data_IF_949880621453
#
_entry.id   IF_949880621453
#
_cell.length_a   1.000
_cell.length_b   1.000
_cell.length_c   1.000
_cell.angle_alpha   90.00
_cell.angle_beta   90.00
_cell.angle_gamma   90.00
#
_symmetry.space_group_name_H-M   'P 1'
#
loop_
_entity.id
_entity.type
_entity.pdbx_description
1 polymer ?
#
# COMPACT_ATOMS: atom_id res chain seq x y z
N UNK A 1 19.82 -19.50 29.02
CA UNK A 1 18.84 -20.12 27.92
C UNK A 1 17.71 -19.00 29.14
N UNK A 2 17.56 -18.00 27.91
CA UNK A 2 16.56 -17.40 27.97
C UNK A 2 15.63 -17.01 27.26
N UNK A 3 14.30 -17.53 27.11
CA UNK A 3 13.49 -17.93 26.73
C UNK A 3 13.06 -16.01 25.60
N UNK A 4 13.63 -16.31 24.79
CA UNK A 4 13.20 -14.89 23.89
C UNK A 4 11.44 -15.91 23.36
N UNK A 5 11.02 -14.89 23.53
CA UNK A 5 9.27 -15.26 23.31
C UNK A 5 9.31 -14.40 21.76
N UNK A 6 8.69 -15.54 21.14
CA UNK A 6 8.62 -15.12 19.52
C UNK A 6 8.15 -13.37 19.64
N UNK A 7 8.77 -12.61 18.91
CA UNK A 7 8.02 -10.75 18.82
C UNK A 7 7.02 -11.26 17.35
N UNK A 8 6.40 -11.29 17.73
CA UNK A 8 4.78 -11.85 17.11
C UNK A 8 4.61 -9.90 15.74
N UNK A 9 5.29 -10.55 14.42
CA UNK A 9 5.31 -9.30 13.86
C UNK A 9 3.43 -9.09 13.68
N UNK A 10 2.65 -8.98 15.18
CA UNK A 10 1.59 -8.09 15.18
C UNK A 10 2.03 -6.87 14.96
N UNK A 11 1.58 -6.14 14.58
CA UNK A 11 1.09 -4.34 14.86
C UNK A 11 2.13 -3.98 16.01
N UNK A 12 3.11 -3.13 15.43
CA UNK A 12 3.35 -2.23 16.59
C UNK A 12 2.96 -1.57 17.73
N UNK A 13 1.24 -2.16 18.10
CA UNK A 13 0.65 -1.21 18.93
C UNK A 13 0.46 -2.47 20.16
N UNK A 14 1.51 -3.20 20.40
CA UNK A 14 1.41 -3.77 21.46
C UNK A 14 1.28 -2.66 22.90
N UNK A 15 1.56 -1.24 22.57
CA UNK A 15 1.36 -0.46 23.48
C UNK A 15 -0.21 -0.10 23.51
N UNK A 16 -1.13 0.05 24.43
CA UNK A 16 -2.56 0.21 24.54
C UNK A 16 -2.12 2.19 24.85
N UNK A 17 -3.11 2.61 23.50
CA UNK A 17 -3.41 3.96 23.53
C UNK A 17 -4.60 4.04 23.93
N UNK A 18 -4.97 4.70 24.72
CA UNK A 18 -6.45 5.32 25.23
C UNK A 18 -6.01 6.32 23.96
N UNK A 19 -7.29 6.62 23.32
CA UNK A 19 -7.73 7.92 22.39
C UNK A 19 -8.13 9.07 23.31
N UNK A 20 -6.96 10.06 23.14
CA UNK A 20 -7.43 11.47 23.90
C UNK A 20 -8.47 12.00 23.86
N UNK A 21 -9.50 11.44 22.80
CA UNK A 21 -10.94 11.93 22.64
C UNK A 21 -11.85 10.66 22.63
N UNK A 22 -12.93 10.74 22.92
CA UNK A 22 -13.65 9.62 22.70
C UNK A 22 -13.75 9.39 21.03
N UNK A 23 -13.84 7.96 20.86
CA UNK A 23 -14.12 7.49 19.22
C UNK A 23 -15.05 8.28 18.73
N UNK A 24 -16.27 8.26 19.06
CA UNK A 24 -17.63 9.03 18.16
C UNK A 24 -17.12 10.62 17.65
N UNK A 25 -16.27 11.47 19.03
CA UNK A 25 -15.66 12.37 18.11
C UNK A 25 -14.88 12.20 17.32
N UNK A 26 -13.88 11.60 17.84
CA UNK A 26 -12.62 10.94 16.43
C UNK A 26 -13.26 10.95 15.04
N UNK A 27 -14.54 9.95 15.21
CA UNK A 27 -15.44 9.60 13.63
C UNK A 27 -15.76 11.31 13.29
N UNK A 28 -16.55 11.45 14.29
CA UNK A 28 -17.70 12.70 13.59
C UNK A 28 -16.66 14.20 13.14
N UNK A 29 -15.63 14.30 13.81
CA UNK A 29 -14.74 15.56 13.86
C UNK A 29 -14.23 14.74 12.31
N UNK A 30 -13.67 14.02 11.87
CA UNK A 30 -12.81 13.55 10.71
C UNK A 30 -14.01 13.69 9.36
N UNK A 31 -15.45 13.52 9.42
CA UNK A 31 -16.30 13.35 8.55
C UNK A 31 -16.69 14.57 8.65
N UNK A 32 -16.61 15.41 9.09
CA UNK A 32 -16.76 17.17 9.92
C UNK A 32 -15.98 18.09 8.45
N UNK A 33 -14.64 17.44 8.81
CA UNK A 33 -13.27 18.07 7.84
C UNK A 33 -13.69 18.03 6.40
N UNK A 34 -14.43 16.52 6.29
CA UNK A 34 -14.31 16.20 4.78
C UNK A 34 -15.20 17.33 4.07
N UNK A 35 -16.73 17.45 5.30
CA UNK A 35 -17.94 18.29 4.83
C UNK A 35 -17.27 19.47 4.60
N UNK A 36 -16.53 20.59 5.88
CA UNK A 36 -16.03 21.56 5.48
C UNK A 36 -15.36 22.12 4.36
N UNK A 37 -14.55 21.01 4.25
CA UNK A 37 -13.04 21.16 3.17
C UNK A 37 -14.29 21.11 2.14
N UNK A 38 -15.42 20.48 1.65
CA UNK A 38 -16.39 20.51 0.27
C UNK A 38 -16.61 21.94 0.41
N UNK A 39 -17.70 22.61 1.30
CA UNK A 39 -18.34 23.52 1.71
C UNK A 39 -17.12 24.90 1.28
N UNK A 40 -15.86 24.80 1.90
CA UNK A 40 -14.91 25.42 1.22
C UNK A 40 -14.23 25.47 0.13
N UNK A 41 -14.33 24.72 -0.81
CA UNK A 41 -13.80 24.50 -2.16
C UNK A 41 -15.16 24.81 -3.19
N UNK A 42 -16.21 24.39 -2.70
CA UNK A 42 -17.50 24.34 -3.60
C UNK A 42 -17.68 25.82 -4.38
N UNK A 43 -17.46 27.07 -3.63
CA UNK A 43 -17.94 28.43 -4.19
C UNK A 43 -16.87 28.76 -4.61
N UNK A 44 -15.03 28.01 -5.14
CA UNK A 44 -14.40 28.75 -5.81
C UNK A 44 -13.69 28.36 -7.35
N UNK A 45 -14.24 29.15 -8.22
CA UNK A 45 -13.86 28.62 -9.84
C UNK A 45 -12.25 28.34 -9.88
N UNK A 46 -12.28 26.74 -9.96
CA UNK A 46 -10.88 26.44 -10.25
C UNK A 46 -10.68 26.49 -11.73
N UNK A 47 -9.85 27.01 -12.15
CA UNK A 47 -9.26 27.28 -13.41
C UNK A 47 -9.47 25.98 -14.03
N UNK A 48 -9.66 25.95 -14.97
CA UNK A 48 -9.21 24.59 -15.68
C UNK A 48 -8.05 24.59 -15.69
N UNK A 49 -7.55 22.90 -16.03
CA UNK A 49 -6.00 22.31 -15.90
C UNK A 49 -5.70 23.51 -17.66
N UNK A 50 -5.51 24.55 -18.17
CA UNK A 50 -4.64 24.54 -19.38
C UNK A 50 -3.61 24.23 -19.46
N UNK A 51 -3.43 23.40 -19.97
CA UNK A 51 -1.84 23.01 -20.77
C UNK A 51 -2.65 21.72 -21.36
N UNK A 52 -2.10 21.76 -22.58
CA UNK A 52 -1.84 20.26 -23.30
C UNK A 52 -0.58 19.62 -22.72
N UNK A 53 -1.20 19.25 -21.23
CA UNK A 53 0.26 17.90 -20.67
C UNK A 53 -0.05 16.91 -21.85
N UNK A 54 1.06 16.69 -22.53
CA UNK A 54 1.10 15.98 -23.07
C UNK A 54 0.77 14.58 -22.44
N UNK A 55 -0.45 13.85 -22.60
CA UNK A 55 -1.06 12.38 -21.82
C UNK A 55 0.09 12.01 -21.52
N UNK A 56 0.45 11.76 -20.14
CA UNK A 56 1.25 11.14 -19.55
C UNK A 56 1.51 9.44 -20.13
N UNK A 57 2.06 9.55 -21.47
CA UNK A 57 2.47 8.34 -22.08
C UNK A 57 4.08 8.56 -20.93
N UNK A 58 4.07 7.87 -20.24
CA UNK A 58 5.33 8.08 -18.99
C UNK A 58 6.46 6.72 -19.56
N UNK A 59 6.53 7.03 -21.41
CA UNK A 59 7.31 5.83 -21.23
C UNK A 59 7.65 6.19 -23.01
N UNK A 60 9.05 7.33 -22.57
CA UNK A 60 10.31 7.44 -22.93
C UNK A 60 10.55 5.75 -22.46
N UNK A 61 11.21 4.76 -23.26
CA UNK A 61 11.72 3.64 -23.35
C UNK A 61 13.04 3.98 -23.00
N UNK A 62 13.03 3.65 -21.22
CA UNK A 62 14.26 3.81 -20.68
C UNK A 62 15.42 2.41 -21.72
N UNK A 63 15.86 3.67 -22.22
CA UNK A 63 17.64 2.60 -23.26
C UNK A 63 18.06 1.90 -22.25
N UNK A 64 17.56 1.30 -21.52
CA UNK A 64 17.59 0.34 -20.59
C UNK A 64 19.26 -0.15 -20.19
N UNK A 65 20.32 0.20 -21.40
CA UNK A 65 21.37 -1.55 -21.55
C UNK A 65 22.40 -0.01 -21.07
N UNK A 66 22.11 1.02 -21.07
CA UNK A 66 23.52 2.41 -20.85
C UNK A 66 23.47 2.67 -19.49
N UNK A 67 22.53 2.29 -18.35
CA UNK A 67 22.90 2.87 -16.99
C UNK A 67 23.46 1.90 -16.63
N UNK A 68 24.18 1.99 -15.05
CA UNK A 68 24.62 1.27 -14.62
C UNK A 68 23.27 0.12 -13.19
N UNK A 69 22.70 0.85 -12.95
CA UNK A 69 21.54 0.70 -12.34
C UNK A 69 20.47 -0.54 -12.97
N UNK A 70 20.41 -1.08 -14.32
CA UNK A 70 19.84 -2.23 -14.86
C UNK A 70 20.34 -3.19 -14.48
N UNK A 71 22.19 -3.33 -13.94
CA UNK A 71 22.95 -4.09 -13.56
C UNK A 71 22.93 -4.42 -12.15
N UNK A 72 23.09 -3.31 -11.69
CA UNK A 72 23.37 -3.15 -10.31
C UNK A 72 22.08 -4.01 -9.42
N UNK A 73 20.67 -3.44 -9.73
CA UNK A 73 19.53 -3.83 -8.70
C UNK A 73 19.16 -4.97 -9.02
N UNK A 74 19.39 -5.77 -10.63
CA UNK A 74 19.41 -7.29 -10.19
C UNK A 74 20.11 -8.10 -9.00
N UNK A 75 21.99 -7.76 -9.31
CA UNK A 75 22.31 -8.15 -8.33
C UNK A 75 22.09 -8.14 -6.73
N UNK A 76 21.83 -6.89 -6.66
CA UNK A 76 21.27 -6.60 -5.37
C UNK A 76 20.10 -7.72 -5.16
N UNK A 77 19.42 -7.67 -6.22
CA UNK A 77 17.84 -9.08 -5.43
C UNK A 77 18.54 -9.86 -5.70
N UNK A 78 19.71 -10.69 -5.99
CA UNK A 78 20.64 -12.27 -6.18
C UNK A 78 21.23 -12.00 -4.62
N UNK A 79 21.78 -11.04 -4.54
CA UNK A 79 22.92 -10.67 -3.03
C UNK A 79 21.59 -11.25 -2.01
N UNK A 80 20.74 -10.67 -2.39
CA UNK A 80 18.76 -10.60 -0.99
C UNK A 80 18.43 -11.75 -1.17
N UNK A 81 18.52 -12.60 -2.40
CA UNK A 81 18.13 -13.41 -2.43
C UNK A 81 18.71 -14.80 -1.84
N UNK A 82 20.14 -14.72 -1.89
CA UNK A 82 21.23 -15.90 -1.20
C UNK A 82 21.00 -16.05 0.49
N UNK A 83 20.94 -14.15 1.08
CA UNK A 83 21.02 -13.99 2.43
C UNK A 83 19.52 -14.86 2.61
N UNK A 84 18.47 -14.75 1.71
CA UNK A 84 16.76 -16.07 2.38
C UNK A 84 17.59 -16.94 1.86
N UNK A 85 18.01 -17.55 1.59
CA UNK A 85 18.30 -18.45 1.16
C UNK A 85 18.98 -19.62 1.99
N UNK A 86 20.46 -19.06 2.36
CA UNK A 86 21.36 -19.56 3.33
C UNK A 86 21.49 -19.01 4.64
N UNK A 87 20.94 -17.94 5.31
CA UNK A 87 20.90 -17.75 6.53
C UNK A 87 19.47 -17.81 7.53
N UNK A 88 19.85 -17.54 8.54
CA UNK A 88 18.58 -18.08 9.28
C UNK A 88 17.22 -17.69 9.06
N UNK A 89 16.47 -18.30 9.30
CA UNK A 89 14.89 -18.61 8.75
C UNK A 89 14.02 -17.80 9.93
N UNK A 90 14.86 -17.09 10.63
CA UNK A 90 14.42 -16.50 12.16
C UNK A 90 13.99 -15.37 11.54
N UNK A 91 12.87 -14.64 11.65
CA UNK A 91 12.07 -13.01 10.72
C UNK A 91 13.32 -12.02 11.05
N UNK A 92 13.56 -12.05 12.64
CA UNK A 92 13.96 -11.30 13.17
C UNK A 92 15.82 -11.24 13.00
N UNK A 93 16.57 -12.36 12.56
CA UNK A 93 17.74 -12.28 12.33
C UNK A 93 18.05 -12.19 10.88
N UNK A 94 17.16 -12.08 9.73
CA UNK A 94 17.77 -12.29 8.60
C UNK A 94 17.42 -10.82 7.69
N UNK A 95 18.34 -10.21 6.88
CA UNK A 95 17.34 -8.74 6.82
C UNK A 95 16.52 -9.18 5.40
N UNK A 96 16.19 -10.02 4.63
CA UNK A 96 15.23 -10.72 3.49
C UNK A 96 13.54 -9.99 4.31
N UNK A 97 13.08 -10.51 4.69
CA UNK A 97 12.05 -10.13 5.38
C UNK A 97 11.56 -8.80 5.71
N UNK A 98 12.64 -8.13 6.34
CA UNK A 98 12.20 -6.82 6.98
C UNK A 98 12.62 -5.57 5.80
N UNK A 99 13.21 -6.29 4.78
CA UNK A 99 13.87 -5.56 3.35
C UNK A 99 12.71 -5.17 2.99
N UNK A 100 12.18 -6.84 2.25
CA UNK A 100 11.03 -6.99 0.92
C UNK A 100 9.72 -6.43 1.87
N UNK A 101 8.88 -6.31 3.21
CA UNK A 101 8.06 -6.04 3.49
C UNK A 101 7.91 -4.79 4.26
N UNK A 102 9.09 -4.42 4.57
CA UNK A 102 9.13 -3.28 5.40
C UNK A 102 9.22 -2.12 4.45
N UNK A 103 10.75 -2.05 4.17
CA UNK A 103 11.18 -1.29 2.76
C UNK A 103 10.17 -1.02 1.33
N UNK A 104 10.54 -2.14 1.17
CA UNK A 104 10.32 -2.57 -0.52
C UNK A 104 8.32 -2.48 -0.47
N UNK A 105 7.79 -2.99 0.30
CA UNK A 105 6.40 -2.97 -0.21
C UNK A 105 5.88 -1.32 1.20
N UNK A 106 6.43 -0.86 1.98
CA UNK A 106 5.63 0.25 2.69
C UNK A 106 6.64 1.68 2.38
N UNK A 107 7.91 1.64 2.51
CA UNK A 107 8.53 2.59 2.52
C UNK A 107 8.84 3.39 1.04
N UNK A 108 8.85 2.13 0.24
CA UNK A 108 8.87 2.57 -1.08
C UNK A 108 7.72 3.21 -1.74
N UNK A 109 6.38 2.77 -1.64
CA UNK A 109 5.28 3.12 -1.83
C UNK A 109 5.03 4.79 -1.35
N UNK A 110 5.75 4.80 0.08
CA UNK A 110 5.36 5.88 0.58
C UNK A 110 6.36 6.79 0.11
N UNK A 111 7.63 6.71 0.00
CA UNK A 111 8.50 7.60 -0.96
C UNK A 111 8.21 8.24 -2.09
N UNK A 112 7.78 7.25 -3.10
CA UNK A 112 7.04 7.36 -4.20
C UNK A 112 5.79 8.38 -4.34
N UNK A 113 4.72 8.42 -3.34
CA UNK A 113 3.78 9.08 -3.27
C UNK A 113 3.96 10.64 -2.51
N UNK A 114 5.33 10.58 -2.12
CA UNK A 114 6.36 12.10 -1.56
C UNK A 114 6.71 12.30 -2.77
N UNK A 115 7.60 12.16 -3.17
CA UNK A 115 8.53 12.34 -4.38
C UNK A 115 8.83 12.41 -5.86
N UNK A 116 7.83 10.99 -5.55
CA UNK A 116 7.09 10.47 -7.46
C UNK A 116 8.03 9.27 -7.38
N UNK A 117 7.80 8.74 -8.80
CA UNK A 117 8.52 7.42 -9.09
C UNK A 117 9.88 7.39 -9.15
N UNK A 118 10.73 7.51 -8.28
CA UNK A 118 11.84 7.45 -8.22
C UNK A 118 12.41 6.11 -8.79
N UNK A 119 11.83 5.08 -8.44
CA UNK A 119 12.29 3.39 -8.64
C UNK A 119 12.30 3.03 -9.88
N UNK A 120 12.04 3.67 -10.88
CA UNK A 120 11.81 3.65 -12.46
C UNK A 120 13.07 2.97 -12.69
N UNK A 121 14.01 3.16 -12.67
CA UNK A 121 15.84 2.55 -12.95
C UNK A 121 16.08 1.87 -11.64
N UNK A 122 15.72 1.48 -10.70
CA UNK A 122 16.37 1.01 -9.66
C UNK A 122 15.38 -0.79 -9.09
N UNK A 123 13.93 -0.21 -9.88
CA UNK A 123 13.09 -2.29 -9.77
C UNK A 123 14.06 -3.45 -10.49
N UNK A 124 14.75 -4.28 -9.79
CA UNK A 124 15.24 -5.48 -10.12
C UNK A 124 14.12 -5.87 -10.90
N UNK A 125 13.34 -6.39 -10.58
CA UNK A 125 12.45 -7.17 -11.82
C UNK A 125 11.65 -6.81 -13.16
N UNK A 126 11.75 -5.04 -12.89
CA UNK A 126 11.39 -4.20 -14.08
C UNK A 126 12.80 -4.26 -14.80
N UNK A 127 14.04 -4.79 -15.16
CA UNK A 127 15.20 -4.91 -14.75
C UNK A 127 15.85 -5.64 -15.64
N UNK A 128 15.57 -6.79 -14.83
CA UNK A 128 14.99 -8.09 -15.54
C UNK A 128 14.62 -8.11 -16.45
N UNK A 129 13.14 -7.56 -16.63
CA UNK A 129 12.15 -8.12 -17.99
C UNK A 129 12.90 -7.13 -19.03
N UNK A 130 13.29 -5.94 -18.95
CA UNK A 130 14.05 -4.74 -19.94
C UNK A 130 15.12 -5.74 -20.81
N UNK A 131 16.02 -6.56 -19.43
CA UNK A 131 17.34 -6.73 -20.37
C UNK A 131 16.91 -7.96 -20.63
N UNK A 132 16.07 -8.95 -20.37
CA UNK A 132 15.19 -9.93 -21.57
C UNK A 132 14.64 -9.49 -22.69
N UNK A 133 14.22 -8.40 -22.35
CA UNK A 133 13.40 -7.80 -23.79
C UNK A 133 14.58 -7.72 -25.26
N UNK A 134 15.20 -8.54 -25.45
CA UNK A 134 16.41 -8.92 -27.00
C UNK A 134 15.98 -9.52 -27.40
N UNK A 135 16.19 -8.85 -28.91
CA UNK A 135 15.76 -9.41 -30.27
C UNK A 135 16.58 -10.74 -30.53
N UNK A 136 17.48 -11.06 -30.02
CA UNK A 136 18.44 -12.20 -30.41
C UNK A 136 18.19 -13.19 -29.77
N UNK A 137 18.22 -12.64 -28.30
CA UNK A 137 17.42 -13.98 -26.82
C UNK A 137 15.91 -14.42 -27.47
N UNK A 138 14.81 -13.71 -28.13
CA UNK A 138 13.65 -13.65 -27.93
C UNK A 138 14.26 -14.77 -29.36
N UNK A 139 14.55 -14.40 -30.19
CA UNK A 139 14.53 -15.27 -31.31
C UNK A 139 15.11 -16.73 -31.62
N UNK A 140 15.95 -17.00 -30.62
CA UNK A 140 16.61 -18.08 -29.87
C UNK A 140 15.81 -18.89 -28.59
N UNK A 141 14.98 -17.97 -28.27
CA UNK A 141 13.96 -18.29 -27.21
C UNK A 141 13.02 -19.22 -27.81
N UNK A 142 12.39 -18.24 -28.32
CA UNK A 142 10.62 -18.40 -29.25
C UNK A 142 10.49 -17.92 -30.44
N UNK A 143 11.71 -18.68 -31.34
CA UNK A 143 11.62 -18.66 -32.77
C UNK A 143 10.81 -17.52 -33.23
N UNK A 144 11.15 -16.22 -32.71
CA UNK A 144 10.59 -14.90 -33.40
C UNK A 144 11.79 -13.52 -32.81
N UNK A 145 11.93 -12.45 -33.44
CA UNK A 145 12.26 -11.24 -33.06
C UNK A 145 12.04 -10.21 -32.36
N UNK A 146 10.44 -10.05 -32.84
CA UNK A 146 9.20 -9.07 -32.03
C UNK A 146 8.56 -9.58 -30.93
N UNK A 147 8.15 -8.26 -29.81
CA UNK A 147 7.26 -9.34 -29.10
C UNK A 147 5.97 -9.98 -29.24
N UNK A 148 5.33 -9.98 -28.39
CA UNK A 148 3.81 -10.25 -28.74
C UNK A 148 3.52 -8.86 -28.30
N UNK A 149 1.82 -8.86 -29.16
CA UNK A 149 1.70 -7.60 -28.93
C UNK A 149 0.53 -7.91 -27.46
N UNK A 150 0.63 -6.88 -26.95
CA UNK A 150 -0.33 -6.66 -25.42
C UNK A 150 -2.03 -6.80 -25.97
N UNK A 151 -2.09 -8.18 -25.45
CA UNK A 151 -3.88 -8.27 -25.61
C UNK A 151 -4.12 -7.28 -24.73
N UNK A 152 -5.41 -6.00 -25.42
CA UNK A 152 -5.98 -5.06 -24.96
C UNK A 152 -7.04 -5.37 -23.81
N UNK A 153 -7.86 -6.92 -23.71
CA UNK A 153 -8.77 -7.39 -22.78
C UNK A 153 -7.60 -7.69 -21.64
N UNK A 154 -6.30 -7.83 -21.46
CA UNK A 154 -5.52 -8.40 -20.61
C UNK A 154 -5.48 -7.10 -19.48
N UNK A 155 -5.56 -5.58 -19.84
CA UNK A 155 -5.66 -4.50 -19.48
C UNK A 155 -4.14 -4.53 -18.34
N UNK A 156 -4.39 -4.18 -17.34
CA UNK A 156 -3.99 -4.19 -15.97
C UNK A 156 -4.13 -5.27 -15.32
N UNK A 157 -5.09 -6.77 -15.56
CA UNK A 157 -5.08 -7.93 -14.80
C UNK A 157 -3.73 -8.26 -14.16
N UNK A 158 -2.96 -8.41 -14.80
CA UNK A 158 -1.77 -9.22 -14.13
C UNK A 158 -1.04 -8.35 -13.14
N UNK A 159 -0.72 -7.15 -12.98
CA UNK A 159 -0.42 -6.31 -11.72
C UNK A 159 -1.14 -6.44 -11.15
N UNK A 160 -2.81 -6.67 -11.30
CA UNK A 160 -3.86 -6.48 -10.45
C UNK A 160 -4.11 -7.78 -9.16
N UNK A 161 -3.85 -8.81 -10.26
CA UNK A 161 -3.82 -10.19 -9.82
C UNK A 161 -2.56 -10.52 -8.37
N UNK A 162 -0.98 -9.86 -9.31
CA UNK A 162 -0.51 -9.75 -8.10
C UNK A 162 -0.16 -8.92 -7.15
N UNK A 163 -0.58 -8.13 -6.80
CA UNK A 163 -1.13 -6.99 -5.75
C UNK A 163 -1.98 -7.90 -5.00
N UNK A 164 -3.30 -8.28 -5.53
CA UNK A 164 -4.44 -9.15 -4.67
C UNK A 164 -3.17 -10.09 -3.64
N UNK A 165 -2.48 -11.14 -4.76
CA UNK A 165 -1.56 -12.33 -4.25
C UNK A 165 -0.55 -11.38 -2.94
N UNK A 166 -0.35 -10.29 -3.39
CA UNK A 166 1.24 -9.58 -2.07
C UNK A 166 0.83 -9.20 -1.04
N UNK A 167 -1.10 -8.56 -1.14
CA UNK A 167 -1.80 -7.89 0.15
C UNK A 167 -2.18 -9.25 0.73
N UNK A 168 -2.52 -10.27 -0.03
CA UNK A 168 -3.28 -11.96 1.16
C UNK A 168 -2.08 -12.35 1.21
N UNK A 169 -0.89 -11.98 1.10
CA UNK A 169 0.37 -13.31 1.51
C UNK A 169 0.60 -11.60 3.31
N UNK A 170 0.77 -10.76 2.98
CA UNK A 170 0.89 -9.86 4.20
C UNK A 170 -0.09 -9.72 5.18
N UNK A 171 -1.24 -9.87 4.65
CA UNK A 171 -2.57 -9.58 5.43
C UNK A 171 -2.94 -10.89 6.04
N UNK A 172 -2.88 -12.19 5.66
CA UNK A 172 -4.04 -13.52 5.82
C UNK A 172 -2.92 -14.52 5.82
N UNK A 173 -1.52 -14.51 4.90
CA UNK A 173 -0.98 -15.48 5.00
C UNK A 173 0.69 -15.08 5.61
N UNK A 174 0.79 -13.87 6.78
CA UNK A 174 2.00 -12.76 7.04
C UNK A 174 3.02 -14.14 7.75
N UNK A 175 2.61 -15.04 8.56
CA UNK A 175 3.63 -16.59 9.29
C UNK A 175 4.24 -17.00 8.66
N UNK A 176 3.43 -17.45 7.40
CA UNK A 176 4.53 -18.21 5.75
C UNK A 176 4.92 -17.04 5.17
N UNK A 177 4.59 -16.03 4.70
CA UNK A 177 5.01 -15.10 3.71
C UNK A 177 6.17 -14.41 4.18
N UNK A 178 6.32 -14.20 5.69
CA UNK A 178 7.64 -13.31 5.96
C UNK A 178 8.92 -14.41 6.30
N UNK A 179 8.54 -15.31 6.56
CA UNK A 179 9.78 -16.70 6.38
C UNK A 179 10.82 -16.36 5.49
N UNK A 180 12.09 -15.74 5.98
CA UNK A 180 13.24 -15.92 4.79
C UNK A 180 13.46 -16.35 3.48
N UNK A 181 13.31 -17.73 3.33
CA UNK A 181 13.26 -18.44 2.78
C UNK A 181 12.49 -18.47 1.60
N UNK A 182 11.35 -18.66 2.52
CA UNK A 182 9.91 -18.14 1.58
C UNK A 182 9.80 -16.62 0.61
N UNK A 183 10.45 -15.61 1.22
CA UNK A 183 10.60 -14.57 0.36
C UNK A 183 11.37 -14.65 -0.64
N UNK A 184 12.62 -15.30 -0.13
CA UNK A 184 13.83 -15.55 -1.24
C UNK A 184 13.21 -16.44 -2.23
N UNK A 185 12.30 -17.33 -2.08
CA UNK A 185 11.82 -18.13 -3.27
C UNK A 185 10.96 -17.46 -3.90
N UNK A 186 9.98 -16.57 -3.68
CA UNK A 186 9.11 -15.96 -3.94
C UNK A 186 9.91 -14.86 -5.27
N UNK A 187 10.61 -14.27 -4.45
CA UNK A 187 12.02 -13.65 -5.57
C UNK A 187 12.52 -14.48 -7.06
N UNK A 188 12.81 -15.35 -6.70
CA UNK A 188 13.50 -15.97 -7.96
C UNK A 188 12.61 -16.69 -8.86
N UNK A 189 11.29 -16.88 -8.14
CA UNK A 189 9.85 -16.98 -8.81
C UNK A 189 9.21 -16.15 -9.69
N UNK A 190 9.59 -14.92 -9.00
CA UNK A 190 9.34 -14.08 -9.69
C UNK A 190 9.68 -13.08 -10.13
N UNK A 191 11.38 -13.03 -10.40
CA UNK A 191 12.68 -12.81 -11.45
C UNK A 191 12.53 -13.35 -12.44
N UNK A 192 12.64 -14.67 -12.57
CA UNK A 192 12.41 -15.49 -13.74
C UNK A 192 10.67 -15.63 -14.29
N UNK A 193 9.72 -14.88 -13.65
CA UNK A 193 8.56 -14.75 -14.57
C UNK A 193 8.49 -13.24 -14.94
N UNK A 194 9.25 -12.47 -14.77
CA UNK A 194 9.54 -11.12 -15.27
C UNK A 194 10.35 -11.12 -15.99
N UNK A 195 11.71 -11.75 -16.16
CA UNK A 195 12.56 -12.47 -17.48
C UNK A 195 11.91 -12.76 -18.46
N UNK A 196 10.92 -13.85 -18.01
CA UNK A 196 10.05 -14.59 -19.52
C UNK A 196 9.00 -13.75 -19.96
N UNK A 197 8.24 -13.01 -19.17
CA UNK A 197 7.41 -11.97 -19.36
C UNK A 197 7.64 -10.87 -20.17
N UNK A 198 9.01 -10.39 -19.64
CA UNK A 198 9.74 -9.21 -20.43
C UNK A 198 10.31 -9.95 -21.70
N UNK A 199 10.79 -10.71 -22.10
CA UNK A 199 11.13 -11.79 -23.15
C UNK A 199 9.92 -11.93 -24.28
N UNK A 200 8.48 -12.18 -23.63
CA UNK A 200 7.66 -12.38 -24.16
C UNK A 200 6.88 -11.07 -25.08
N UNK A 201 6.44 -9.99 -23.69
CA UNK A 201 5.69 -9.07 -24.12
C UNK A 201 6.85 -7.56 -24.40
N UNK A 202 7.64 -7.64 -23.86
CA UNK A 202 8.27 -6.50 -23.96
C UNK A 202 8.38 -5.30 -22.77
N UNK A 203 8.22 -3.82 -23.55
CA UNK A 203 7.84 -3.32 -22.29
C UNK A 203 6.35 -2.63 -21.91
N UNK A 204 5.49 -3.20 -23.02
CA UNK A 204 4.08 -3.47 -22.54
C UNK A 204 4.12 -4.29 -20.64
N UNK A 205 4.90 -5.32 -20.73
CA UNK A 205 4.91 -5.73 -19.85
C UNK A 205 5.31 -5.36 -18.51
N UNK A 206 6.31 -4.58 -18.85
CA UNK A 206 6.59 -3.41 -17.24
C UNK A 206 5.86 -2.31 -17.44
N UNK A 207 5.14 -2.27 -18.39
CA UNK A 207 4.26 -1.12 -18.03
C UNK A 207 2.84 -1.01 -17.54
N UNK A 208 1.97 -2.43 -17.41
CA UNK A 208 0.95 -3.12 -17.19
C UNK A 208 0.87 -4.29 -16.63
N UNK A 209 2.01 -5.10 -16.40
CA UNK A 209 1.64 -6.46 -15.56
C UNK A 209 2.93 -6.62 -14.56
N UNK A 210 3.87 -5.92 -14.78
CA UNK A 210 4.83 -5.96 -13.82
C UNK A 210 4.39 -5.16 -12.34
N UNK A 211 3.89 -5.68 -11.46
CA UNK A 211 3.21 -5.32 -10.42
C UNK A 211 4.03 -3.72 -9.68
N UNK A 212 5.38 -4.34 -9.25
CA UNK A 212 5.92 -3.15 -8.47
C UNK A 212 6.05 -1.56 -9.52
N UNK A 213 6.23 -1.94 -10.46
CA UNK A 213 6.20 -0.94 -11.66
C UNK A 213 5.03 0.07 -11.55
N UNK A 214 3.91 -0.90 -12.12
CA UNK A 214 2.51 -0.60 -11.84
C UNK A 214 1.80 0.24 -10.42
N UNK A 215 2.52 -0.16 -9.54
CA UNK A 215 2.40 0.05 -7.65
C UNK A 215 3.11 1.28 -7.65
N UNK A 216 4.71 1.43 -8.04
CA UNK A 216 5.14 2.98 -7.50
C UNK A 216 4.78 4.12 -8.89
N UNK A 217 4.43 3.22 -10.08
CA UNK A 217 4.16 4.66 -10.70
C UNK A 217 2.72 4.75 -10.29
N UNK A 218 2.04 4.34 -9.35
CA UNK A 218 0.92 4.65 -9.50
C UNK A 218 0.69 5.51 -8.26
N UNK A 219 1.51 5.63 -7.17
CA UNK A 219 1.53 6.24 -6.04
C UNK A 219 2.40 7.62 -6.19
N UNK A 220 3.51 7.09 -7.04
CA UNK A 220 4.54 8.87 -8.00
C UNK A 220 3.59 9.45 -8.96
N UNK A 221 1.97 9.30 -9.02
CA UNK A 221 1.52 10.32 -9.52
C UNK A 221 1.53 11.72 -8.33
N UNK A 222 0.73 11.22 -7.57
CA UNK A 222 1.20 12.16 -5.83
C UNK A 222 2.06 12.84 -6.05
N UNK A 223 3.61 12.29 -5.93
CA UNK A 223 4.69 12.84 -5.67
C UNK A 223 5.11 14.15 -6.69
N UNK A 224 5.84 14.96 -5.75
CA UNK A 224 6.46 16.10 -6.24
C UNK A 224 7.34 16.20 -7.66
N UNK A 225 8.23 15.24 -7.86
CA UNK A 225 8.57 15.72 -8.96
C UNK A 225 8.27 14.50 -9.92
N UNK A 226 8.86 15.07 -11.10
CA UNK A 226 8.40 13.95 -12.47
C UNK A 226 9.65 13.54 -12.58
N UNK A 227 10.10 11.93 -11.83
CA UNK A 227 11.49 11.46 -12.94
C UNK A 227 11.33 11.09 -14.11
N UNK A 228 12.59 10.99 -15.05
CA UNK A 228 12.51 10.67 -16.16
C UNK A 228 11.94 11.87 -17.14
N UNK A 229 11.63 12.64 -16.87
CA UNK A 229 10.79 14.36 -17.63
C UNK A 229 11.46 15.41 -16.96
N UNK A 230 12.39 16.34 -17.87
CA UNK A 230 12.44 17.83 -17.11
C UNK A 230 11.15 18.76 -16.26
N UNK A 231 11.66 19.35 -15.33
CA UNK A 231 10.85 20.22 -14.66
C UNK A 231 10.21 19.41 -13.60
N UNK A 232 9.44 20.36 -12.57
CA UNK A 232 8.58 20.04 -11.44
C UNK A 232 7.21 19.92 -11.24
N UNK A 233 6.58 19.11 -11.05
CA UNK A 233 5.47 18.23 -11.47
C UNK A 233 4.59 19.03 -10.20
N UNK A 234 4.83 18.90 -9.16
CA UNK A 234 4.35 19.94 -7.54
C UNK A 234 3.30 18.40 -7.31
N UNK A 235 2.78 18.71 -5.74
CA UNK A 235 1.98 17.14 -5.16
C UNK A 235 0.55 17.07 -5.91
N UNK A 236 0.77 15.67 -6.13
CA UNK A 236 -0.63 15.90 -6.69
C UNK A 236 -1.14 16.37 -8.19
N UNK A 237 0.29 16.83 -9.12
CA UNK A 237 0.42 17.07 -10.57
C UNK A 237 0.00 16.53 -11.36
N UNK A 238 0.49 14.96 -10.85
CA UNK A 238 -0.24 13.78 -11.98
C UNK A 238 -0.94 13.04 -11.72
N UNK A 239 -2.22 13.61 -10.98
CA UNK A 239 -3.30 13.56 -11.02
C UNK A 239 -4.32 14.26 -11.72
N UNK A 240 -4.03 15.71 -11.89
CA UNK A 240 -4.90 15.82 -13.23
C UNK A 240 -4.98 15.69 -14.11
N UNK A 241 -4.04 14.51 -14.91
CA UNK A 241 -4.22 14.07 -15.97
C UNK A 241 -4.99 12.28 -15.68
N UNK A 242 -6.37 11.87 -16.54
CA UNK A 242 -7.26 11.21 -16.01
C UNK A 242 -6.52 9.40 -16.36
N UNK A 243 -6.73 8.78 -15.55
CA UNK A 243 -6.16 7.59 -15.53
C UNK A 243 -7.01 6.70 -16.44
N UNK A 244 -6.54 5.47 -17.58
CA UNK A 244 -6.79 4.85 -18.35
C UNK A 244 -8.23 4.55 -17.96
N UNK A 245 -9.25 4.28 -19.43
CA UNK A 245 -10.74 3.63 -19.12
C UNK A 245 -10.49 2.44 -18.79
N UNK A 246 -10.20 1.50 -17.90
CA UNK A 246 -10.60 0.07 -17.64
C UNK A 246 -10.58 -0.16 -16.50
N UNK A 247 -11.65 -1.45 -16.67
CA UNK A 247 -11.75 -2.14 -15.34
C UNK A 247 -10.51 -2.31 -14.49
N UNK A 248 -9.93 -2.77 -15.07
CA UNK A 248 -8.55 -3.73 -14.54
C UNK A 248 -7.85 -2.44 -13.52
N UNK A 249 -7.79 -0.66 -13.89
CA UNK A 249 -7.39 0.12 -13.49
C UNK A 249 -8.07 0.51 -12.44
N UNK A 250 -9.76 0.29 -12.82
CA UNK A 250 -10.36 0.89 -11.38
C UNK A 250 -9.95 -0.30 -10.38
N UNK A 251 -10.20 -1.34 -10.53
CA UNK A 251 -9.82 -2.26 -9.82
C UNK A 251 -8.36 -2.29 -8.70
N UNK A 252 -7.68 -1.98 -9.63
CA UNK A 252 -5.71 -2.02 -8.63
C UNK A 252 -6.22 -0.29 -7.99
N UNK A 253 -6.77 0.72 -8.73
CA UNK A 253 -6.80 1.61 -7.49
C UNK A 253 -7.57 1.17 -6.33
N UNK A 254 -8.10 0.95 -6.53
CA UNK A 254 -9.41 0.22 -5.58
C UNK A 254 -8.98 -0.67 -4.17
N UNK A 255 -8.42 -1.92 -5.07
CA UNK A 255 -7.57 -2.70 -4.07
C UNK A 255 -6.49 -1.46 -3.20
N UNK A 256 -5.67 -0.89 -3.59
CA UNK A 256 -4.79 -0.07 -2.82
C UNK A 256 -5.97 0.65 -1.85
N UNK A 257 -7.12 1.02 -2.30
CA UNK A 257 -7.58 1.72 -0.95
C UNK A 257 -8.00 0.85 -0.19
N UNK A 258 -8.19 -0.64 -0.21
CA UNK A 258 -9.37 -1.48 0.62
C UNK A 258 -7.82 -1.89 1.24
N UNK A 259 -7.24 -2.62 0.66
CA UNK A 259 -6.12 -3.45 1.52
C UNK A 259 -5.68 -2.82 2.57
N UNK A 260 -5.86 -1.40 3.12
CA UNK A 260 -5.18 -0.72 4.31
C UNK A 260 -7.14 -1.09 5.22
N UNK A 261 -8.04 -0.64 4.70
CA UNK A 261 -9.32 -1.00 5.38
C UNK A 261 -9.59 -2.36 5.60
N UNK A 262 -9.06 -3.15 5.17
CA UNK A 262 -8.89 -4.62 5.31
C UNK A 262 -8.39 -5.22 6.38
N UNK A 263 -6.89 -4.71 6.90
CA UNK A 263 -6.21 -4.54 7.55
C UNK A 263 -7.10 -4.03 9.02
N UNK A 264 -7.29 -3.06 8.81
CA UNK A 264 -8.02 -2.75 10.15
C UNK A 264 -9.19 -3.52 10.46
N UNK A 265 -9.95 -4.23 9.24
CA UNK A 265 -11.26 -4.81 9.31
C UNK A 265 -10.86 -6.12 10.12
N UNK A 266 -9.34 -6.36 9.98
CA UNK A 266 -9.28 -7.89 10.48
C UNK A 266 -8.90 -7.92 12.35
N UNK A 267 -8.58 -6.73 12.41
CA UNK A 267 -8.44 -6.17 13.83
C UNK A 267 -9.32 -6.19 14.83
N UNK A 268 -10.88 -6.06 13.93
CA UNK A 268 -11.77 -5.58 14.91
C UNK A 268 -12.54 -6.66 15.87
N UNK A 269 -13.15 -5.65 17.07
CA UNK A 269 -13.65 -7.08 17.74
C UNK A 269 -14.82 -8.44 17.21
N UNK A 270 -15.72 -7.40 16.20
CA UNK A 270 -16.71 -7.54 15.56
C UNK A 270 -16.44 -8.79 14.31
N UNK A 271 -14.83 -8.60 13.52
CA UNK A 271 -14.22 -9.87 13.11
C UNK A 271 -14.01 -10.55 13.40
N UNK A 272 -12.95 -10.46 14.45
CA UNK A 272 -12.70 -11.88 15.50
C UNK A 272 -13.83 -12.81 16.01
N UNK A 273 -15.00 -12.43 16.35
CA UNK A 273 -16.66 -13.06 16.75
C UNK A 273 -17.18 -13.51 15.21
N UNK A 274 -17.09 -13.00 14.28
CA UNK A 274 -17.37 -13.09 13.11
C UNK A 274 -16.81 -14.70 12.60
N UNK A 275 -15.70 -14.13 12.28
CA UNK A 275 -14.38 -15.46 12.20
C UNK A 275 -14.31 -16.93 12.98
N UNK A 276 -14.83 -16.78 14.19
CA UNK A 276 -14.99 -17.91 15.10
C UNK A 276 -15.70 -18.35 14.78
N UNK A 277 -17.04 -17.83 14.76
CA UNK A 277 -18.66 -18.53 14.49
C UNK A 277 -18.10 -18.84 12.92
N UNK A 278 -17.85 -18.42 11.95
CA UNK A 278 -17.46 -19.20 10.40
C UNK A 278 -16.60 -20.34 10.28
N UNK A 279 -15.47 -19.73 10.88
CA UNK A 279 -14.29 -21.00 10.81
C UNK A 279 -13.71 -21.60 12.06
N UNK A 280 -13.91 -21.07 13.14
CA UNK A 280 -14.18 -21.92 14.57
C UNK A 280 -12.50 -21.51 14.57
N UNK A 281 -11.73 -23.01 14.96
CA UNK A 281 -10.21 -22.57 15.37
C UNK A 281 -9.39 -22.83 13.74
N UNK A 282 -9.89 -23.57 12.55
CA UNK A 282 -9.43 -24.04 11.73
C UNK A 282 -8.41 -23.39 10.72
N UNK A 283 -7.82 -22.99 10.64
CA UNK A 283 -6.45 -21.78 10.04
C UNK A 283 -7.05 -22.09 8.30
N UNK A 284 -7.02 -23.01 7.97
CA UNK A 284 -7.42 -23.53 6.32
C UNK A 284 -8.86 -22.47 6.37
N UNK A 285 -9.55 -22.82 7.06
CA UNK A 285 -11.37 -22.34 6.82
C UNK A 285 -10.68 -20.71 7.40
N UNK A 286 -10.07 -20.24 8.25
CA UNK A 286 -9.51 -18.72 8.83
C UNK A 286 -9.05 -18.03 7.13
N UNK A 287 -8.35 -18.29 6.73
CA UNK A 287 -7.42 -18.30 5.38
C UNK A 287 -8.51 -18.06 4.30
N UNK A 288 -9.15 -19.19 3.82
CA UNK A 288 -10.28 -18.89 3.14
C UNK A 288 -11.26 -17.96 3.38
N UNK A 289 -11.72 -17.93 4.59
CA UNK A 289 -13.16 -16.70 4.92
C UNK A 289 -12.14 -15.46 4.83
N UNK A 290 -11.17 -15.30 5.30
CA UNK A 290 -10.22 -13.78 4.87
C UNK A 290 -10.05 -13.57 3.11
N UNK A 291 -10.09 -14.33 2.26
CA UNK A 291 -9.60 -14.52 1.05
C UNK A 291 -10.58 -13.72 0.92
N UNK A 292 -11.60 -14.71 0.90
CA UNK A 292 -12.85 -14.46 0.44
C UNK A 292 -13.74 -13.18 0.78
N UNK A 293 -13.90 -12.80 2.02
CA UNK A 293 -14.27 -11.47 2.71
C UNK A 293 -13.33 -10.27 1.74
N UNK A 294 -12.36 -10.63 1.86
CA UNK A 294 -11.15 -9.13 0.63
C UNK A 294 -11.79 -8.87 -0.79
N UNK A 295 -12.03 -10.26 -0.96
CA UNK A 295 -12.83 -10.16 -2.07
C UNK A 295 -13.92 -9.26 -2.56
N UNK A 296 -14.95 -10.02 -1.83
CA UNK A 296 -15.92 -9.45 -1.79
C UNK A 296 -15.93 -7.82 -1.20
N UNK A 297 -15.76 -7.53 -0.30
CA UNK A 297 -15.57 -6.13 0.49
C UNK A 297 -14.65 -5.27 -0.80
N UNK A 298 -13.60 -6.16 -1.86
CA UNK A 298 -13.35 -4.75 -2.89
C UNK A 298 -14.45 -4.60 -4.09
N UNK A 299 -14.94 -5.79 -4.53
CA UNK A 299 -16.03 -5.67 -5.60
C UNK A 299 -17.48 -4.95 -4.40
N UNK A 300 -17.81 -4.91 -3.65
CA UNK A 300 -18.50 -3.98 -2.95
C UNK A 300 -18.39 -2.52 -3.18
N UNK A 301 -17.14 -2.33 -2.64
CA UNK A 301 -16.99 -1.03 -2.54
C UNK A 301 -16.68 -0.58 -3.96
N UNK A 302 -16.03 -1.15 -4.61
CA UNK A 302 -16.33 -0.99 -5.96
C UNK A 302 -17.68 -0.60 -7.07
N UNK A 303 -18.66 -1.73 -6.57
CA UNK A 303 -20.00 -1.33 -6.77
C UNK A 303 -20.59 0.13 -6.09
N UNK A 304 -20.27 0.19 -4.82
CA UNK A 304 -21.05 1.33 -4.04
C UNK A 304 -19.80 2.47 -4.55
N UNK A 305 -18.85 2.70 -4.96
CA UNK A 305 -18.18 3.99 -5.39
C UNK A 305 -18.72 4.20 -6.83
N UNK A 306 -18.47 2.88 -7.79
CA UNK A 306 -19.67 3.00 -8.82
C UNK A 306 -20.56 3.88 -9.36
N UNK A 307 -21.43 3.20 -8.35
CA UNK A 307 -23.21 3.95 -8.35
C UNK A 307 -23.04 5.14 -7.75
N UNK A 308 -22.58 5.87 -6.86
CA UNK A 308 -22.17 7.01 -6.39
C UNK A 308 -21.19 8.24 -7.45
N UNK A 309 -20.74 7.55 -8.48
CA UNK A 309 -20.00 8.19 -9.35
C UNK A 309 -21.24 8.30 -10.42
N UNK A 310 -21.96 7.25 -11.02
CA UNK A 310 -22.51 7.56 -11.48
C UNK A 310 -23.92 8.00 -11.35
N UNK A 311 -24.15 8.29 -10.13
CA UNK A 311 -25.30 9.08 -9.17
C UNK A 311 -24.65 10.74 -9.74
N UNK A 312 -23.39 10.93 -9.36
CA UNK A 312 -22.44 12.27 -9.67
C UNK A 312 -22.81 12.57 -11.23
N UNK A 313 -22.53 11.84 -12.04
CA UNK A 313 -22.35 12.18 -13.48
C UNK A 313 -24.24 12.61 -13.88
N UNK A 314 -24.58 11.67 -13.56
CA UNK A 314 -26.81 12.09 -13.69
C UNK A 314 -26.92 13.51 -13.00
N UNK A 315 -26.64 13.61 -11.87
CA UNK A 315 -27.01 15.04 -11.08
C UNK A 315 -26.25 15.82 -11.98
N UNK A 316 -24.91 15.89 -12.27
CA UNK A 316 -24.46 17.19 -13.65
C UNK A 316 -25.28 16.98 -15.01
N UNK A 317 -25.94 16.33 -15.26
CA UNK A 317 -26.17 15.91 -16.45
C UNK A 317 -25.57 15.33 -17.84
N UNK A 318 -24.17 14.61 -17.12
CA UNK A 318 -23.77 13.91 -17.75
C UNK A 318 -23.99 12.19 -18.26
N UNK A 319 -24.23 11.62 -19.24
CA UNK A 319 -24.43 10.70 -20.11
C UNK A 319 -22.97 10.03 -19.81
N UNK A 320 -23.05 9.08 -18.96
CA UNK A 320 -21.90 7.88 -18.83
C UNK A 320 -22.08 6.62 -18.24
N UNK A 321 -21.56 5.82 -18.35
CA UNK A 321 -21.45 4.39 -17.60
C UNK A 321 -21.04 4.60 -16.01
N UNK A 322 -21.46 3.64 -15.53
CA UNK A 322 -20.49 3.79 -14.03
C UNK A 322 -19.16 3.54 -14.36
N UNK A 323 -18.63 2.44 -14.98
CA UNK A 323 -16.99 2.84 -14.80
C UNK A 323 -16.24 4.26 -15.65
N UNK A 324 -16.65 4.51 -16.79
CA UNK A 324 -16.14 6.15 -16.73
C UNK A 324 -16.33 6.75 -16.10
N UNK A 325 -17.83 7.18 -15.55
CA UNK A 325 -17.96 8.19 -14.29
C UNK A 325 -16.72 7.98 -13.14
N UNK A 326 -16.62 6.15 -12.36
CA UNK A 326 -15.70 6.10 -11.59
C UNK A 326 -14.40 6.56 -12.06
N UNK A 327 -13.77 6.31 -13.10
CA UNK A 327 -12.31 6.57 -13.63
C UNK A 327 -12.07 8.02 -14.05
N UNK A 328 -12.67 8.59 -13.81
CA UNK A 328 -12.79 9.60 -13.73
C UNK A 328 -12.44 10.98 -12.51
N UNK A 329 -13.49 9.47 -11.39
CA UNK A 329 -13.07 10.37 -9.85
C UNK A 329 -11.99 9.13 -9.15
N UNK A 330 -11.40 8.55 -9.93
CA UNK A 330 -10.48 7.74 -9.44
C UNK A 330 -9.28 8.71 -9.03
N UNK A 331 -8.48 9.57 -9.61
CA UNK A 331 -7.50 10.29 -9.05
C UNK A 331 -8.11 11.12 -7.82
N UNK A 332 -9.16 11.35 -7.60
CA UNK A 332 -9.46 11.85 -6.09
C UNK A 332 -9.48 10.87 -5.06
N UNK A 333 -9.52 9.43 -5.50
CA UNK A 333 -9.53 8.10 -4.70
C UNK A 333 -7.70 8.21 -3.69
N UNK A 334 -7.13 8.59 -4.94
CA UNK A 334 -5.56 8.11 -4.61
C UNK A 334 -4.99 8.96 -3.64
N UNK A 335 -4.81 9.77 -2.86
CA UNK A 335 -4.34 10.92 -1.73
C UNK A 335 -5.24 10.19 -0.62
N UNK A 336 -6.79 9.71 -0.57
CA UNK A 336 -6.92 8.77 0.52
C UNK A 336 -6.49 7.89 0.82
N UNK A 337 -6.77 6.99 -0.04
CA UNK A 337 -5.50 6.06 -0.21
C UNK A 337 -4.32 5.71 0.46
N UNK A 338 -3.45 6.97 0.03
CA UNK A 338 -1.82 7.15 0.50
C UNK A 338 -1.79 7.67 1.81
N UNK A 339 -3.35 8.61 2.28
CA UNK A 339 -3.34 9.19 3.57
C UNK A 339 -3.15 7.95 4.93
N UNK A 340 -4.33 6.75 4.38
CA UNK A 340 -4.46 5.89 5.32
C UNK A 340 -3.35 4.73 5.12
N UNK A 341 -2.18 4.89 3.92
CA UNK A 341 -1.10 3.90 3.67
C UNK A 341 -0.25 4.56 4.65
N UNK A 342 0.26 5.79 5.15
CA UNK A 342 0.88 6.84 5.78
C UNK A 342 0.32 6.59 7.52
N UNK A 343 -0.75 7.11 7.46
CA UNK A 343 -1.09 7.06 8.61
C UNK A 343 -0.49 5.88 9.61
N UNK A 344 -1.56 4.79 8.49
CA UNK A 344 -1.46 3.18 9.74
C UNK A 344 -0.02 2.94 9.88
N UNK A 345 0.58 3.07 8.94
CA UNK A 345 2.55 2.34 9.03
C UNK A 345 3.38 3.68 9.38
N UNK A 346 2.93 4.60 9.53
CA UNK A 346 4.12 5.57 10.12
C UNK A 346 4.38 5.30 11.38
N UNK A 347 3.63 4.43 12.33
CA UNK A 347 4.73 4.30 14.12
C UNK A 347 5.54 2.71 13.58
N UNK A 348 4.75 1.64 12.51
CA UNK A 348 5.15 0.72 12.15
C UNK A 348 6.86 0.83 11.29
N UNK A 349 6.66 1.81 10.54
CA UNK A 349 8.03 2.39 9.94
C UNK A 349 9.28 2.21 10.19
N UNK A 350 9.00 3.35 11.25
CA UNK A 350 10.01 4.13 11.91
C UNK A 350 10.30 3.87 13.05
N UNK A 351 9.40 3.04 13.56
CA UNK A 351 10.05 1.63 15.25
C UNK A 351 10.88 0.92 14.38
N UNK A 352 10.49 0.30 13.19
CA UNK A 352 10.90 -1.40 12.77
C UNK A 352 12.09 -1.25 11.85
N UNK A 353 12.24 0.36 11.18
CA UNK A 353 13.10 0.35 10.22
C UNK A 353 14.23 0.63 10.69
N UNK A 354 14.37 0.83 12.38
CA UNK A 354 16.09 0.53 13.14
C UNK A 354 15.99 -0.63 12.97
N UNK A 355 15.44 -1.89 13.23
CA UNK A 355 16.44 -3.34 12.84
C UNK A 355 16.95 -3.19 11.86
N UNK A 356 17.12 -2.38 10.80
CA UNK A 356 18.01 -2.69 9.64
C UNK A 356 19.28 -2.24 9.80
N UNK A 357 19.69 -1.27 11.17
CA UNK A 357 20.80 -1.49 11.54
C UNK A 357 21.75 -3.00 11.70
N UNK A 358 21.14 -3.32 12.99
CA UNK A 358 21.92 -4.71 13.39
C UNK A 358 22.10 -5.47 11.90
N UNK A 359 20.84 -5.94 11.08
CA UNK A 359 20.55 -6.52 10.03
C UNK A 359 21.72 -6.14 9.07
N UNK A 360 22.29 -5.19 8.65
CA UNK A 360 22.91 -4.80 7.84
C UNK A 360 24.51 -5.21 8.44
N UNK A 361 24.77 -5.50 9.44
CA UNK A 361 26.02 -5.93 10.05
C UNK A 361 26.01 -7.20 10.07
N UNK A 362 24.96 -7.85 10.17
CA UNK A 362 24.49 -9.62 10.21
C UNK A 362 23.07 -10.01 9.41
N UNK A 363 23.34 -9.94 7.51
CA UNK A 363 22.55 -10.13 7.08
C UNK A 363 21.78 -10.95 7.06
N UNK A 364 22.85 -12.21 7.07
CA UNK A 364 22.27 -13.40 6.97
C UNK A 364 21.86 -14.41 8.92
N UNK A 365 22.12 -13.78 9.67
CA UNK A 365 21.82 -14.53 11.14
C UNK A 365 22.28 -15.10 11.94
N UNK A 366 23.87 -15.38 11.14
CA UNK A 366 24.70 -16.44 11.76
C UNK A 366 25.73 -16.02 12.67
N UNK A 367 26.08 -16.79 13.31
CA UNK A 367 26.93 -16.65 14.29
C UNK A 367 28.27 -16.67 13.90
N UNK A 368 28.27 -17.32 12.87
CA UNK A 368 29.68 -17.44 12.37
C UNK A 368 30.15 -16.18 11.30
N UNK A 369 29.26 -15.49 11.22
CA UNK A 369 29.34 -14.16 10.74
C UNK A 369 30.80 -13.03 11.00
N UNK A 370 31.47 -13.13 9.54
CA UNK A 370 32.88 -12.81 9.46
C UNK A 370 33.02 -11.21 9.68
N UNK A 371 32.10 -10.33 9.42
CA UNK A 371 32.25 -9.00 9.30
C UNK A 371 31.40 -8.50 10.92
N UNK A 372 32.31 -7.57 12.01
CA UNK A 372 31.72 -7.29 13.06
C UNK A 372 32.03 -6.11 12.87
N UNK A 373 30.67 -4.96 12.78
CA UNK A 373 30.47 -3.69 12.71
C UNK A 373 30.29 -2.90 13.91
N UNK A 374 30.95 -1.67 14.12
CA UNK A 374 30.46 -1.36 15.30
C UNK A 374 29.15 -0.73 15.37
N UNK A 375 28.33 -0.65 16.81
CA UNK A 375 27.22 0.35 17.07
C UNK A 375 27.03 1.34 16.26
N UNK A 376 25.77 1.14 15.34
CA UNK A 376 25.24 0.58 15.30
C UNK A 376 24.61 -0.70 14.68
N UNK A 377 25.62 -1.15 14.08
CA UNK A 377 25.24 -2.26 12.94
C UNK A 377 25.86 -3.86 13.79
N UNK A 378 25.84 -4.01 14.60
CA UNK A 378 25.58 -5.01 15.21
C UNK A 378 24.60 -5.55 16.63
N UNK A 379 24.99 -6.93 16.94
CA UNK A 379 23.64 -7.80 17.73
C UNK A 379 23.12 -6.69 19.49
N UNK A 380 24.29 -5.44 19.94
CA UNK A 380 24.44 -4.81 20.78
C UNK A 380 23.30 -3.60 20.74
N UNK A 381 22.28 -3.48 19.23
CA UNK A 381 21.28 -2.69 18.96
C UNK A 381 20.37 -2.85 19.25
N UNK A 382 19.61 -2.39 20.71
CA UNK A 382 18.13 -2.07 20.59
C UNK A 382 17.35 -0.90 19.71
N UNK A 383 16.39 -2.04 18.88
CA UNK A 383 15.26 -0.30 18.69
C UNK A 383 14.42 -0.05 19.76
N UNK A 384 14.77 1.75 19.38
CA UNK A 384 14.00 2.33 20.63
C UNK A 384 12.29 2.99 20.14
N UNK A 385 11.49 1.73 20.90
CA UNK A 385 10.38 1.95 20.73
C UNK A 385 9.28 3.24 21.20
N UNK A 386 10.24 3.62 22.02
CA UNK A 386 10.01 5.09 22.50
C UNK A 386 10.50 6.73 21.75
N UNK A 387 11.52 6.46 20.51
CA UNK A 387 12.20 7.53 20.01
C UNK A 387 10.87 8.90 19.72
N UNK A 388 9.72 8.08 19.36
CA UNK A 388 8.88 9.37 19.17
C UNK A 388 7.66 8.99 20.37
N UNK A 389 7.43 10.29 20.70
CA UNK A 389 5.67 10.19 21.74
C UNK A 389 5.10 9.62 20.85
N UNK A 390 3.61 8.81 21.53
CA UNK A 390 2.55 8.01 20.56
C UNK A 390 1.92 9.25 19.97
N UNK A 391 1.83 10.35 20.70
CA UNK A 391 0.91 11.74 20.61
C UNK A 391 1.19 11.76 19.29
N UNK A 392 2.71 11.84 19.12
CA UNK A 392 3.21 12.25 17.67
C UNK A 392 2.87 11.72 16.22
N UNK A 393 2.34 10.35 16.44
CA UNK A 393 1.71 9.35 15.52
C UNK A 393 0.26 9.67 14.92
N UNK A 394 -0.49 9.66 16.46
CA UNK A 394 -1.65 10.00 16.23
C UNK A 394 -2.05 11.44 15.50
N UNK A 395 -1.05 12.36 16.33
CA UNK A 395 -1.37 14.04 15.18
C UNK A 395 -1.22 13.34 14.32
N UNK A 396 -0.04 13.34 13.29
CA UNK A 396 0.66 12.95 12.62
C UNK A 396 -0.70 12.47 11.41
N UNK A 397 -1.15 11.56 12.28
CA UNK A 397 -2.16 10.74 11.41
C UNK A 397 -3.44 11.61 11.39
N UNK A 398 -3.75 12.31 11.95
CA UNK A 398 -5.19 13.26 11.91
C UNK A 398 -5.08 14.53 10.70
N UNK A 399 -3.54 14.90 10.85
CA UNK A 399 -3.25 15.98 9.90
C UNK A 399 -3.25 15.06 8.62
N UNK A 400 -2.65 14.20 8.29
CA UNK A 400 -2.22 13.37 7.33
C UNK A 400 -3.68 13.22 6.44
N UNK A 401 -4.82 12.59 6.88
CA UNK A 401 -5.96 12.84 7.17
C UNK A 401 -6.80 13.59 6.39
N UNK A 402 -6.80 14.49 6.87
CA UNK A 402 -7.09 15.93 6.58
C UNK A 402 -7.22 16.84 5.13
N UNK A 403 -5.32 16.40 4.99
CA UNK A 403 -4.54 16.95 4.26
C UNK A 403 -5.17 16.36 2.82
N UNK A 404 -5.24 14.87 3.06
CA UNK A 404 -5.57 13.84 1.74
C UNK A 404 -6.56 14.27 1.04
N UNK A 405 -7.90 14.42 2.03
CA UNK A 405 -9.20 14.71 2.12
C UNK A 405 -9.35 15.85 1.19
N UNK A 406 -8.80 16.98 1.73
CA UNK A 406 -8.46 18.33 1.02
C UNK A 406 -7.85 18.26 -0.84
N UNK A 407 -6.82 17.71 -0.41
CA UNK A 407 -6.34 17.47 -2.16
C UNK A 407 -7.19 16.55 -2.64
N UNK A 408 -8.22 15.37 -2.32
CA UNK A 408 -9.11 14.93 -2.66
C UNK A 408 -10.43 15.51 -3.29
N UNK A 409 -10.72 16.15 -2.57
CA UNK A 409 -12.10 16.85 -2.44
C UNK A 409 -11.81 18.24 -3.88
N UNK A 410 -10.72 18.99 -3.79
CA UNK A 410 -10.12 19.61 -4.81
C UNK A 410 -9.91 18.86 -6.05
N UNK A 411 -9.60 17.89 -6.56
CA UNK A 411 -9.21 16.96 -7.47
C UNK A 411 -10.79 16.85 -8.22
N UNK A 412 -11.91 16.15 -7.14
CA UNK A 412 -13.08 15.92 -7.49
C UNK A 412 -13.70 16.89 -7.88
N UNK A 413 -13.57 18.14 -7.64
CA UNK A 413 -14.50 19.40 -7.86
C UNK A 413 -13.73 19.54 -9.09
N UNK A 414 -12.51 19.44 -9.47
CA UNK A 414 -12.20 20.27 -10.45
C UNK A 414 -12.40 19.21 -12.03
N UNK A 415 -12.85 17.30 -11.64
CA UNK A 415 -13.05 16.64 -12.45
C UNK A 415 -14.46 17.02 -12.91
N UNK A 416 -15.42 17.58 -11.81
CA UNK A 416 -16.59 16.99 -12.00
C UNK A 416 -17.26 18.45 -12.74
N UNK A 417 -16.28 19.58 -11.93
CA UNK A 417 -16.35 21.64 -12.62
C UNK A 417 -16.22 21.23 -14.02
N UNK A 418 -15.32 20.06 -14.61
CA UNK A 418 -14.36 20.50 -16.23
C UNK A 418 -15.41 20.00 -17.18
N UNK A 419 -15.84 21.08 -18.36
CA UNK A 419 -16.36 20.91 -19.28
C UNK A 419 -17.92 21.02 -18.91
N UNK A 420 -18.51 21.43 -17.69
CA UNK A 420 -19.72 22.01 -17.62
C UNK A 420 -19.96 23.81 -17.93
N UNK A 421 -20.42 24.38 -18.84
CA UNK A 421 -21.15 25.58 -18.63
C UNK A 421 -22.11 26.13 -17.68
N UNK A 422 -23.05 25.13 -16.50
CA UNK A 422 -23.84 24.94 -15.63
C UNK A 422 -23.45 25.15 -14.77
N UNK A 423 -22.94 25.78 -13.62
CA UNK A 423 -22.59 25.97 -12.44
C UNK A 423 -23.52 25.43 -11.07
N UNK A 424 -25.05 25.17 -11.72
CA UNK A 424 -25.82 24.46 -10.51
C UNK A 424 -25.73 23.00 -10.98
N UNK A 425 -25.77 22.65 -12.43
CA UNK A 425 -25.74 21.37 -12.42
C UNK A 425 -23.88 20.69 -12.02
N UNK A 426 -22.63 21.35 -12.12
CA UNK A 426 -21.84 21.56 -11.82
C UNK A 426 -22.12 21.05 -10.09
N UNK A 427 -22.41 22.00 -9.40
CA UNK A 427 -22.27 21.81 -7.95
C UNK A 427 -23.59 20.40 -7.27
N UNK A 428 -24.42 20.39 -8.20
CA UNK A 428 -25.41 19.24 -8.09
C UNK A 428 -24.67 17.25 -8.31
N UNK A 429 -23.68 17.69 -9.34
CA UNK A 429 -22.95 16.75 -9.00
C UNK A 429 -21.84 16.42 -8.00
N UNK A 430 -21.84 17.13 -7.48
CA UNK A 430 -20.53 16.89 -6.12
C UNK A 430 -21.22 16.35 -4.76
N UNK A 431 -22.52 16.59 -4.57
CA UNK A 431 -23.31 16.38 -3.35
C UNK A 431 -23.22 14.17 -3.26
N UNK A 432 -23.71 13.61 -4.58
CA UNK A 432 -23.27 12.20 -4.34
C UNK A 432 -22.06 11.67 -4.29
N UNK A 433 -20.59 12.72 -4.82
CA UNK A 433 -19.47 11.88 -4.66
C UNK A 433 -19.10 12.37 -2.88
N UNK A 434 -19.47 13.94 -2.95
CA UNK A 434 -19.14 13.98 -1.08
C UNK A 434 -19.77 13.34 0.07
N UNK A 435 -21.11 12.36 -0.58
CA UNK A 435 -21.51 11.11 0.58
C UNK A 435 -21.09 9.91 0.68
N UNK A 436 -20.20 9.80 -0.72
CA UNK A 436 -19.69 8.89 -0.39
C UNK A 436 -18.24 9.08 0.20
N UNK A 437 -17.77 9.97 0.00
CA UNK A 437 -16.27 10.45 0.78
C UNK A 437 -16.45 10.08 2.28
N UNK A 438 -17.61 11.05 2.86
CA UNK A 438 -17.69 11.45 4.16
C UNK A 438 -18.50 10.24 4.70
N UNK A 439 -19.20 9.25 3.96
CA UNK A 439 -19.05 7.42 4.74
C UNK A 439 -17.97 7.02 4.47
N UNK A 440 -17.23 6.83 3.31
CA UNK A 440 -16.01 6.31 3.65
C UNK A 440 -15.32 6.14 4.77
N UNK A 441 -14.76 8.02 4.71
CA UNK A 441 -13.84 8.72 5.73
C UNK A 441 -14.46 7.80 7.15
N UNK A 442 -15.54 8.19 7.28
CA UNK A 442 -16.05 7.80 8.73
C UNK A 442 -16.11 6.38 9.14
N UNK A 443 -16.15 5.42 8.09
CA UNK A 443 -15.93 4.50 8.02
C UNK A 443 -14.67 3.59 8.51
N UNK A 444 -13.83 4.40 7.17
CA UNK A 444 -12.25 4.14 7.60
C UNK A 444 -11.44 4.85 8.66
N UNK A 445 -12.11 5.68 9.77
CA UNK A 445 -11.47 6.24 10.83
C UNK A 445 -12.13 5.12 11.83
N UNK A 446 -13.44 4.46 11.62
CA UNK A 446 -13.83 4.17 12.35
C UNK A 446 -13.00 2.49 12.44
N UNK A 447 -12.14 1.83 11.83
CA UNK A 447 -11.34 0.71 11.36
C UNK A 447 -10.15 1.21 11.85
N UNK A 448 -9.29 2.30 12.01
CA UNK A 448 -8.07 2.93 12.20
C UNK A 448 -8.28 3.22 13.61
N UNK A 449 -9.22 3.43 14.22
CA UNK A 449 -9.35 3.37 16.19
C UNK A 449 -9.25 2.30 16.49
N UNK A 450 -9.98 1.24 15.70
CA UNK A 450 -10.34 0.08 16.78
C UNK A 450 -8.90 -0.81 17.27
N UNK A 451 -7.59 -0.75 16.58
CA UNK A 451 -6.61 -1.35 17.47
C UNK A 451 -6.27 -0.62 18.08
N UNK A 452 -6.98 0.24 18.61
CA UNK A 452 -5.95 1.78 19.79
C UNK A 452 -7.21 1.14 21.37
N UNK A 453 -7.99 0.78 20.87
CA UNK A 453 -9.28 0.62 21.94
C UNK A 453 -9.72 -0.95 22.52
N UNK A 454 -8.29 -1.53 22.75
CA UNK A 454 -8.23 -3.10 22.66
C UNK A 454 -8.38 -2.54 24.50
N UNK A 455 -9.70 -3.19 25.00
CA UNK A 455 -9.47 -2.73 26.38
C UNK A 455 -8.70 -4.20 27.50
N UNK A 456 -7.88 -3.69 28.17
CA UNK A 456 -7.30 -3.91 29.14
C UNK A 456 -8.28 -5.53 29.83
N UNK A 457 -7.78 -6.89 29.41
CA UNK A 457 -8.18 -7.75 30.53
C UNK A 457 -8.38 -7.11 31.71
N UNK A 458 -9.62 -6.89 32.57
CA UNK A 458 -9.48 -6.59 33.53
C UNK A 458 -8.65 -7.61 35.06
N UNK A 459 -7.47 -6.79 35.86
CA UNK A 459 -7.04 -7.43 36.44
C UNK A 459 -7.39 -8.46 37.04
N UNK A 460 -6.95 -9.65 37.24
CA UNK A 460 -7.34 -10.53 37.79
C UNK A 460 -7.27 -10.43 39.25
N UNK A 461 -8.31 -10.79 39.85
CA UNK A 461 -8.29 -9.57 41.81
C UNK A 461 -6.76 -10.36 42.04
N UNK A 462 -6.09 -10.01 42.70
CA UNK A 462 -4.82 -10.62 43.28
C UNK A 462 -5.22 -11.15 44.02
N UNK A 463 -4.97 -12.38 44.17
CA UNK A 463 -5.27 -13.87 44.81
C UNK A 463 -5.12 -13.20 46.47
N UNK A 464 -5.95 -13.13 47.41
CA UNK A 464 -5.78 -12.94 49.21
C UNK A 464 -4.60 -13.70 49.50
N UNK A 465 -3.95 -12.97 50.25
CA UNK A 465 -3.16 -13.53 50.80
C UNK A 465 -3.13 -14.87 51.70
N UNK A 466 -2.27 -15.91 51.37
CA UNK A 466 -2.84 -17.13 51.95
C UNK A 466 -1.94 -17.22 53.14
N UNK A 467 -3.11 -17.20 53.95
CA UNK A 467 -2.62 -16.87 55.98
C UNK A 467 -1.57 -18.02 56.29
N UNK A 468 -0.35 -17.98 56.81
CA UNK A 468 0.64 -18.56 57.18
C UNK A 468 -0.38 -20.07 57.71
N UNK A 469 -0.44 -20.85 57.45
CA UNK A 469 -0.67 -22.26 58.30
C UNK A 469 0.26 -22.46 59.48
N UNK A 470 -0.13 -21.63 60.63
CA UNK A 470 0.74 -22.22 62.08
C UNK A 470 0.35 -23.89 62.52
N UNK A 471 2.02 -24.80 61.81
CA UNK A 471 2.23 -26.11 62.22
C UNK A 471 2.11 -26.05 63.94
N UNK A 472 1.05 -26.28 64.74
CA UNK A 472 1.29 -26.41 66.15
C UNK A 472 1.63 -28.35 65.81
N UNK A 473 2.75 -28.32 67.14
CA UNK A 473 3.40 -29.76 66.94
C UNK A 473 2.80 -30.64 67.52
#
# INVERSE_FOLDING_TARGET
MTQHAPILLAHAFGARYDLPIPLALFVVGGAAVVVVSFLLVLPRTVAPATGDQPALHDRAPLTALRQPWAAISPIGLLLLTGCGLLGSDVVSENIVPTTFWLLVWIAVPLTCGLLGDWTRQLNPFANLARLADHPGLRSTVLARREPLGWPARLGWWPAVALFFVLACAELIFNLTATRPHIVALGFLVYAAANAFLGLLFGQPWVARGEVFSVLFNTWGRLGYFRFGAPGRRGFAGGLVVPFERSASRIAFVMLLLISVNFDGLLATPQWASFERARAGIDQSAIHGLRTASFLLLTAVICLVFGAFALAAARAGGVRANGRDALTGLLPSLLPIAFGYLLAHNAAYLIVNSQLMFPLIGNPIGMATWPVHLPYPFNDTYEPNHTFLPTAFYWYLGVVVIVVVHVVAVVLAHRHLADGRRDERKARRSEYPWLVAMVAYTAFSLYLIAQPLVQETPAAKPAAAPVAPQTFIQ
#
